data_IF_833277583480
#
_entry.id   IF_833277583480
#
_cell.length_a   1.000
_cell.length_b   1.000
_cell.length_c   1.000
_cell.angle_alpha   90.00
_cell.angle_beta   90.00
_cell.angle_gamma   90.00
#
_symmetry.space_group_name_H-M   'P 1'
#
loop_
_entity.id
_entity.type
_entity.pdbx_description
1 polymer ?
#
# COMPACT_ATOMS: atom_id res chain seq x y z
N UNK A 1 -4.95 -3.97 -8.37
CA UNK A 1 -4.32 -2.85 -9.52
C UNK A 1 -3.24 -2.84 -9.71
N UNK A 2 -2.41 -3.36 -11.08
CA UNK A 2 -1.46 -3.06 -11.22
C UNK A 2 -0.63 -2.29 -11.37
N UNK A 3 1.45 -1.79 -11.47
CA UNK A 3 1.73 -0.71 -11.24
C UNK A 3 1.10 0.41 -12.69
N UNK A 4 1.01 -0.44 -13.90
CA UNK A 4 0.40 0.39 -14.92
C UNK A 4 -0.35 1.34 -14.77
N UNK A 5 -1.69 0.69 -14.08
CA UNK A 5 -3.10 1.15 -14.00
C UNK A 5 -3.33 1.81 -13.44
N UNK A 6 -2.25 2.32 -12.02
CA UNK A 6 -2.26 3.39 -11.30
C UNK A 6 -1.57 4.32 -11.88
N UNK A 7 -0.71 4.41 -12.89
CA UNK A 7 0.26 5.22 -13.81
C UNK A 7 -0.76 6.27 -14.43
N UNK A 8 -1.67 5.02 -14.83
CA UNK A 8 -2.59 5.78 -15.96
C UNK A 8 -3.94 6.61 -15.72
N UNK A 9 -4.39 6.21 -14.10
CA UNK A 9 -4.85 6.65 -13.47
C UNK A 9 -4.52 7.78 -12.59
N UNK A 10 -3.08 8.13 -12.42
CA UNK A 10 -2.46 9.20 -12.25
C UNK A 10 -2.46 10.15 -12.99
N UNK A 11 -1.94 9.61 -13.91
CA UNK A 11 -2.06 11.09 -15.36
C UNK A 11 -3.11 11.78 -15.43
N UNK A 12 -4.36 11.53 -15.12
CA UNK A 12 -5.45 11.86 -15.70
C UNK A 12 -6.03 13.30 -14.60
N UNK A 13 -4.13 13.50 -13.49
CA UNK A 13 -4.71 14.62 -12.84
C UNK A 13 -3.54 16.12 -12.84
N UNK A 14 -3.21 16.94 -12.98
CA UNK A 14 -2.42 17.40 -12.96
C UNK A 14 -1.04 17.28 -11.99
N UNK A 15 -0.33 17.42 -12.49
CA UNK A 15 1.39 16.70 -12.33
C UNK A 15 1.84 17.17 -10.72
N UNK A 16 1.24 18.54 -10.61
CA UNK A 16 1.52 19.08 -9.81
C UNK A 16 0.89 19.27 -7.79
N UNK A 17 -0.38 18.51 -8.38
CA UNK A 17 -1.20 18.35 -7.08
C UNK A 17 0.22 17.35 -6.04
N UNK A 18 -0.44 17.89 -4.73
CA UNK A 18 -0.17 16.46 -3.56
C UNK A 18 -0.91 15.27 -3.32
N UNK A 19 -0.15 13.97 -3.50
CA UNK A 19 -0.62 12.65 -3.52
C UNK A 19 -0.58 12.26 -1.51
N UNK A 20 -2.07 12.19 -1.32
CA UNK A 20 -2.20 12.00 -0.19
C UNK A 20 -2.65 10.22 0.12
N UNK A 21 -3.37 9.65 1.26
CA UNK A 21 -3.61 8.79 1.93
C UNK A 21 -4.27 8.77 2.63
N UNK A 22 -5.81 7.99 3.11
CA UNK A 22 -6.49 8.50 4.26
C UNK A 22 -5.81 7.95 5.11
N UNK A 23 -6.08 8.67 6.40
CA UNK A 23 -5.44 8.71 7.80
C UNK A 23 -6.22 7.03 8.79
N UNK A 24 -6.14 7.09 9.81
CA UNK A 24 -6.54 5.86 10.45
C UNK A 24 -7.76 6.38 10.94
N UNK A 25 -7.82 7.61 11.98
CA UNK A 25 -9.08 7.78 12.64
C UNK A 25 -9.47 8.81 12.05
N UNK A 26 -8.90 9.54 10.96
CA UNK A 26 -9.57 10.66 9.95
C UNK A 26 -8.70 11.58 9.65
N UNK A 27 -8.95 11.97 8.57
CA UNK A 27 -8.38 13.17 7.53
C UNK A 27 -7.06 12.39 6.72
N UNK A 28 -6.61 12.92 6.15
CA UNK A 28 -5.68 12.60 5.14
C UNK A 28 -3.85 12.57 5.84
N UNK A 29 -2.88 11.48 5.41
CA UNK A 29 -1.36 11.67 5.70
C UNK A 29 -0.58 11.50 4.46
N UNK A 30 0.10 12.03 4.56
CA UNK A 30 1.78 12.33 3.33
C UNK A 30 1.84 10.47 2.89
N UNK A 31 2.05 10.46 1.66
CA UNK A 31 2.56 8.74 1.38
C UNK A 31 4.44 8.93 1.87
N UNK A 32 4.74 7.80 1.91
CA UNK A 32 6.47 8.06 1.66
C UNK A 32 6.45 7.34 0.66
N UNK A 33 7.57 7.09 0.39
CA UNK A 33 8.51 6.21 -0.74
C UNK A 33 8.03 4.84 -0.60
N UNK A 34 7.27 4.52 -1.68
CA UNK A 34 7.48 2.92 -2.51
C UNK A 34 7.97 1.81 -2.58
N UNK A 35 8.44 1.15 -1.45
CA UNK A 35 8.69 0.20 -1.43
C UNK A 35 8.64 -1.31 -2.20
N UNK A 36 9.32 -2.38 -2.50
CA UNK A 36 8.60 -3.71 -2.62
C UNK A 36 8.44 -4.75 -1.49
N UNK A 37 7.84 -5.07 -1.32
CA UNK A 37 7.72 -6.79 -0.29
C UNK A 37 7.56 -8.00 -1.27
N UNK A 38 7.45 -8.98 -0.16
CA UNK A 38 6.82 -10.18 -0.57
C UNK A 38 5.73 -10.19 0.49
N UNK A 39 4.71 -10.85 0.02
CA UNK A 39 3.35 -10.94 0.62
C UNK A 39 2.49 -11.83 0.33
N UNK A 40 1.73 -12.71 1.10
CA UNK A 40 0.44 -13.99 1.04
C UNK A 40 -0.34 -13.05 1.02
N UNK A 41 -1.22 -13.48 0.64
CA UNK A 41 -2.79 -13.91 0.57
C UNK A 41 -3.16 -14.37 1.50
N UNK A 42 -4.30 -13.56 2.65
CA UNK A 42 -4.91 -14.43 3.13
C UNK A 42 -5.81 -13.38 3.65
N UNK A 43 -7.78 -14.15 3.06
CA UNK A 43 -8.60 -12.86 2.83
C UNK A 43 -9.40 -13.42 3.93
N UNK A 44 -9.22 -14.54 4.70
CA UNK A 44 -9.43 -14.66 6.03
C UNK A 44 -9.36 -13.74 7.20
N UNK A 45 -8.30 -12.92 7.00
CA UNK A 45 -7.74 -12.00 7.85
C UNK A 45 -8.80 -10.75 8.01
N UNK A 46 -8.83 -10.32 9.72
CA UNK A 46 -9.68 -9.09 9.73
C UNK A 46 -9.50 -7.67 9.12
N UNK A 47 -10.47 -7.06 8.55
CA UNK A 47 -10.49 -5.87 7.67
C UNK A 47 -9.35 -5.00 7.91
N UNK A 48 -9.27 -4.81 9.33
CA UNK A 48 -8.48 -4.08 10.02
C UNK A 48 -7.07 -4.00 10.19
N UNK A 49 -6.74 -5.89 9.71
CA UNK A 49 -5.51 -6.56 9.74
C UNK A 49 -4.82 -6.68 8.37
N UNK A 50 -5.88 -6.16 7.23
CA UNK A 50 -5.49 -6.73 5.46
C UNK A 50 -5.54 -7.87 5.47
N UNK A 51 -6.03 -8.05 3.95
CA UNK A 51 -5.88 -9.12 3.30
C UNK A 51 -4.45 -10.33 2.81
N UNK A 52 -3.27 -8.77 3.35
CA UNK A 52 -2.24 -9.48 2.40
C UNK A 52 -1.34 -8.92 3.59
N UNK A 53 -0.52 -10.29 4.11
CA UNK A 53 0.14 -10.21 5.00
C UNK A 53 1.70 -10.45 4.90
N UNK A 54 2.95 -9.98 5.26
CA UNK A 54 4.07 -9.88 5.06
C UNK A 54 4.46 -11.96 4.92
N UNK A 55 5.39 -11.77 3.87
CA UNK A 55 5.53 -13.49 3.72
C UNK A 55 6.83 -13.86 4.45
N UNK A 56 6.38 -14.34 5.96
CA UNK A 56 7.41 -15.16 6.22
C UNK A 56 8.50 -16.07 5.72
N UNK A 57 9.59 -16.10 5.64
CA UNK A 57 10.60 -16.91 4.59
C UNK A 57 10.28 -18.03 4.50
N UNK A 58 9.45 -18.68 5.26
CA UNK A 58 8.88 -20.28 5.15
C UNK A 58 7.71 -20.68 5.09
N UNK A 59 6.54 -20.19 4.60
CA UNK A 59 5.55 -20.53 4.05
C UNK A 59 4.97 -20.52 3.01
N UNK A 60 4.31 -20.83 1.83
CA UNK A 60 3.34 -21.01 1.12
C UNK A 60 3.84 -19.62 -0.50
N UNK A 61 3.19 -19.43 -1.72
CA UNK A 61 3.26 -18.98 -2.47
C UNK A 61 3.14 -17.58 -1.91
N UNK A 62 4.58 -17.25 -2.07
CA UNK A 62 4.40 -15.21 -1.83
C UNK A 62 4.25 -14.26 -3.59
N UNK A 63 3.61 -13.38 -3.17
CA UNK A 63 3.82 -12.32 -4.46
C UNK A 63 4.39 -10.94 -4.03
N UNK A 64 5.20 -10.81 -5.04
CA UNK A 64 6.23 -9.28 -5.22
C UNK A 64 5.02 -8.33 -5.51
N UNK A 65 4.73 -7.24 -4.64
CA UNK A 65 4.29 -5.76 -4.32
C UNK A 65 4.79 -4.81 -4.30
N UNK A 66 4.13 -3.72 -4.51
CA UNK A 66 4.95 -2.73 -4.01
C UNK A 66 3.61 -2.04 -3.27
N UNK A 67 4.27 -1.72 -2.19
CA UNK A 67 3.57 -0.73 -0.85
C UNK A 67 3.96 0.71 -1.33
N UNK A 68 2.86 1.33 -1.02
CA UNK A 68 2.54 2.89 -0.88
C UNK A 68 2.54 2.87 1.32
N UNK A 69 3.27 3.44 1.74
CA UNK A 69 3.35 3.55 3.16
C UNK A 69 2.31 5.31 3.69
N UNK A 70 1.72 5.02 4.66
CA UNK A 70 1.67 6.31 5.26
C UNK A 70 2.51 6.79 6.09
N UNK A 71 2.13 7.85 6.12
CA UNK A 71 3.21 8.59 6.94
C UNK A 71 2.60 8.69 8.88
N UNK A 72 3.31 7.69 9.29
CA UNK A 72 3.15 7.11 10.55
C UNK A 72 4.06 8.02 11.17
N UNK A 73 4.05 9.23 11.58
CA UNK A 73 4.79 10.10 12.04
C UNK A 73 5.24 9.08 13.49
N UNK A 74 6.90 8.76 13.37
CA UNK A 74 7.79 8.01 14.86
C UNK A 74 6.90 8.95 15.89
N UNK A 75 7.06 8.09 16.77
CA UNK A 75 6.86 8.85 17.85
C UNK A 75 8.02 9.76 18.29
#
# INVERSE_FOLDING_TARGET
MKIRELIEALKQFPDDLPVLTDGYEGGYEEIRSPKTIEVKHEPQKPYYEGEYQDAEEKSGASLKAVVILRNRRPE
#
